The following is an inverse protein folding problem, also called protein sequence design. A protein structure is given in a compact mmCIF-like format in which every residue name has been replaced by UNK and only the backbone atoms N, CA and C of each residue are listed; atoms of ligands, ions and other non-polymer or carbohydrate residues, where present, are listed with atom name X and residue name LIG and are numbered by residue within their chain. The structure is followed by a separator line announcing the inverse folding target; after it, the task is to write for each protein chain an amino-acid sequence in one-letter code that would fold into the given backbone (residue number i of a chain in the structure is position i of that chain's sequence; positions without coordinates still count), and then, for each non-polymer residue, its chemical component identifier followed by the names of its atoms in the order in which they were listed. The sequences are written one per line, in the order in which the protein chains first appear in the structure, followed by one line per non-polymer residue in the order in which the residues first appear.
data_IF_889349032533
#
_entry.id   IF_889349032533
#
_cell.length_a   1.000
_cell.length_b   1.000
_cell.length_c   1.000
_cell.angle_alpha   90.00
_cell.angle_beta   90.00
_cell.angle_gamma   90.00
#
_symmetry.space_group_name_H-M   'P 1'
#
loop_
_entity.id
_entity.type
_entity.pdbx_description
1 polymer ?
#
# COMPACT_ATOMS: atom_id res chain seq x y z
N UNK A 1 -10.12 6.63 -50.74
CA UNK A 1 -11.10 5.56 -49.48
C UNK A 1 -9.33 5.10 -49.11
N UNK A 2 -8.83 5.06 -49.60
CA UNK A 2 -6.99 4.48 -49.65
C UNK A 2 -6.52 5.27 -48.42
N UNK A 3 -6.22 6.30 -48.41
CA UNK A 3 -5.45 7.16 -47.66
C UNK A 3 -6.26 6.95 -46.40
N UNK A 4 -7.75 7.01 -45.99
CA UNK A 4 -8.38 7.04 -44.91
C UNK A 4 -8.26 5.81 -44.27
N UNK A 5 -8.40 4.80 -45.08
CA UNK A 5 -7.77 3.08 -44.56
C UNK A 5 -6.37 2.96 -43.78
N UNK A 6 -5.69 3.66 -44.09
CA UNK A 6 -4.32 4.09 -43.97
C UNK A 6 -4.37 4.68 -42.62
N UNK A 7 -4.77 6.05 -42.55
CA UNK A 7 -5.01 6.33 -41.29
C UNK A 7 -5.84 5.82 -39.92
N UNK A 8 -6.92 5.23 -40.41
CA UNK A 8 -7.30 4.41 -39.05
C UNK A 8 -6.74 3.13 -38.91
N UNK A 9 -6.29 2.77 -39.67
CA UNK A 9 -5.29 1.56 -39.21
C UNK A 9 -3.83 1.89 -38.78
N UNK A 10 -3.32 3.53 -38.59
CA UNK A 10 -2.30 4.33 -38.05
C UNK A 10 -2.60 4.43 -36.58
N UNK A 11 -4.17 4.83 -36.70
CA UNK A 11 -4.55 5.44 -35.47
C UNK A 11 -5.19 4.10 -34.37
N UNK A 12 -5.22 3.12 -34.87
CA UNK A 12 -5.87 1.42 -34.32
C UNK A 12 -4.46 1.17 -33.94
N UNK A 13 -2.93 1.23 -34.85
CA UNK A 13 -1.76 0.30 -34.62
C UNK A 13 -1.20 1.74 -32.79
N UNK A 14 -1.85 2.84 -32.89
CA UNK A 14 -0.75 3.65 -31.95
C UNK A 14 -1.84 3.59 -30.69
N UNK A 15 -3.07 3.07 -30.34
CA UNK A 15 -3.77 2.65 -29.44
C UNK A 15 -3.15 1.37 -28.31
N UNK A 16 -2.79 0.51 -29.55
CA UNK A 16 -2.16 -1.01 -28.75
C UNK A 16 -0.86 -0.69 -27.99
N UNK A 17 -0.32 0.41 -27.76
CA UNK A 17 0.86 0.49 -27.18
C UNK A 17 0.92 1.35 -25.83
N UNK A 18 -0.43 1.75 -25.41
CA UNK A 18 -0.49 2.49 -24.11
C UNK A 18 -0.56 1.19 -23.03
N UNK A 19 -0.07 0.76 -22.45
CA UNK A 19 -0.02 -0.32 -21.32
C UNK A 19 -0.26 0.60 -20.24
N UNK A 20 -0.60 1.23 -19.32
CA UNK A 20 -0.89 1.94 -18.16
C UNK A 20 -0.27 1.37 -17.11
N UNK A 21 0.43 2.12 -16.07
CA UNK A 21 1.00 0.98 -15.00
C UNK A 21 -0.18 0.66 -14.04
N UNK A 22 -0.82 -0.15 -13.77
CA UNK A 22 -1.83 -0.21 -12.54
C UNK A 22 -0.99 -0.61 -11.17
N UNK A 23 -1.79 0.21 -10.11
CA UNK A 23 -1.82 -0.38 -8.97
C UNK A 23 -3.01 -0.71 -8.42
N UNK A 24 -3.07 -2.19 -7.32
CA UNK A 24 -4.45 -2.33 -6.76
C UNK A 24 -4.13 -2.86 -5.05
N UNK A 25 -4.64 -2.53 -4.30
CA UNK A 25 -4.60 -3.04 -2.76
C UNK A 25 -5.43 -4.42 -2.81
N UNK A 26 -4.19 -5.41 -2.65
CA UNK A 26 -4.92 -6.97 -2.34
C UNK A 26 -5.78 -7.20 -1.09
N UNK A 27 -5.09 -8.31 -0.47
CA UNK A 27 -5.56 -8.19 0.88
C UNK A 27 -4.70 -8.03 1.66
N UNK A 28 -4.73 -7.33 3.09
CA UNK A 28 -4.51 -7.09 4.22
C UNK A 28 -4.65 -8.14 5.62
N UNK A 29 -3.23 -7.55 6.51
CA UNK A 29 -3.60 -8.77 8.12
C UNK A 29 -2.96 -7.75 8.86
N UNK A 30 -3.19 -8.41 10.01
CA UNK A 30 -2.82 -7.75 11.40
C UNK A 30 -1.91 -8.31 11.49
N UNK A 31 -0.81 -8.45 12.40
CA UNK A 31 0.16 -9.74 13.41
C UNK A 31 0.63 -8.70 14.86
N UNK A 32 1.13 -9.62 15.38
CA UNK A 32 1.92 -8.59 16.99
C UNK A 32 3.37 -8.61 16.31
N UNK A 33 3.46 -7.77 16.91
CA UNK A 33 5.52 -7.31 16.87
C UNK A 33 6.06 -8.08 17.80
N UNK A 34 5.99 -9.68 17.51
CA UNK A 34 7.06 -10.68 18.47
C UNK A 34 8.40 -11.16 18.01
N UNK A 35 8.55 -10.94 16.80
CA UNK A 35 10.05 -11.42 16.64
C UNK A 35 9.96 -11.69 15.22
N UNK A 36 10.95 -12.89 14.53
CA UNK A 36 10.59 -13.14 13.24
C UNK A 36 9.67 -13.38 12.52
N UNK A 37 10.12 -13.23 11.10
CA UNK A 37 8.63 -13.57 10.16
C UNK A 37 8.73 -15.33 9.76
N UNK A 38 8.99 -16.26 10.76
CA UNK A 38 9.30 -17.28 11.01
C UNK A 38 7.74 -17.50 11.34
N UNK A 39 7.54 -18.21 9.92
CA UNK A 39 5.76 -19.17 9.69
C UNK A 39 4.95 -19.80 10.65
N UNK A 40 5.06 -19.11 11.82
CA UNK A 40 4.20 -19.14 13.05
C UNK A 40 4.17 -17.94 13.72
N UNK A 41 4.14 -16.70 13.21
CA UNK A 41 3.34 -15.67 13.21
C UNK A 41 2.03 -15.45 13.98
N UNK A 42 2.02 -15.82 14.92
CA UNK A 42 0.16 -14.62 15.42
C UNK A 42 -0.32 -13.96 14.65
N UNK A 43 -1.22 -14.43 13.80
CA UNK A 43 -1.88 -13.19 13.49
C UNK A 43 -2.80 -12.89 14.28
N UNK A 44 -2.97 -11.96 14.52
CA UNK A 44 -4.27 -10.83 15.23
C UNK A 44 -5.76 -11.49 15.25
N UNK A 45 -5.76 -11.33 13.72
CA UNK A 45 -7.21 -11.92 13.20
C UNK A 45 -7.50 -12.61 12.03
N UNK A 46 -7.95 -12.79 11.19
CA UNK A 46 -8.26 -13.79 10.22
C UNK A 46 -8.02 -12.35 8.60
N UNK A 47 -7.58 -12.68 7.63
CA UNK A 47 -7.33 -11.50 6.24
C UNK A 47 -8.51 -10.82 6.35
N UNK A 48 -8.14 -9.53 6.23
CA UNK A 48 -8.97 -8.33 5.50
C UNK A 48 -10.34 -8.69 6.98
N UNK A 49 -9.78 -8.61 8.18
CA UNK A 49 -10.34 -8.58 9.34
C UNK A 49 -9.86 -7.25 10.49
N UNK A 50 -11.00 -6.58 10.74
CA UNK A 50 -10.63 -4.86 11.63
C UNK A 50 -9.97 -5.97 13.32
N UNK A 51 -9.34 -5.06 14.26
CA UNK A 51 -8.92 -5.46 14.98
C UNK A 51 -9.56 -4.31 16.04
N UNK A 52 -9.33 -4.23 17.44
CA UNK A 52 -9.45 -3.20 17.90
C UNK A 52 -8.23 -3.16 18.93
N UNK A 53 -7.63 -2.01 19.20
CA UNK A 53 -6.33 -2.06 19.98
C UNK A 53 -6.90 -1.60 21.62
N UNK A 54 -6.10 -2.09 22.40
CA UNK A 54 -7.02 -1.59 23.75
C UNK A 54 -5.61 -0.70 24.63
N UNK A 55 -4.04 -1.16 24.19
CA UNK A 55 -3.77 -0.11 24.71
C UNK A 55 -2.57 0.72 23.62
N UNK A 56 -2.18 1.85 24.51
CA UNK A 56 -1.60 2.68 23.21
C UNK A 56 -0.01 2.42 23.37
N UNK A 57 0.54 1.33 24.19
CA UNK A 57 1.76 1.05 24.00
C UNK A 57 1.30 -0.45 23.07
N UNK A 58 0.81 -0.97 22.44
CA UNK A 58 0.87 -2.22 21.69
C UNK A 58 1.65 -1.89 20.17
N UNK A 59 2.43 -2.71 19.84
CA UNK A 59 3.41 -2.65 18.86
C UNK A 59 2.49 -3.87 18.03
N UNK A 60 2.14 -3.22 16.79
CA UNK A 60 1.39 -4.10 15.97
C UNK A 60 2.00 -3.84 14.41
N UNK A 61 2.19 -5.06 13.77
CA UNK A 61 2.25 -4.95 12.30
C UNK A 61 1.37 -4.83 11.37
N UNK A 62 1.13 -4.38 10.25
CA UNK A 62 0.25 -4.46 8.99
C UNK A 62 0.67 -4.94 8.03
N UNK A 63 0.62 -5.66 7.64
CA UNK A 63 0.55 -6.27 5.95
C UNK A 63 -0.16 -6.11 5.11
N UNK A 64 0.19 -6.06 4.12
CA UNK A 64 -0.51 -5.61 3.00
C UNK A 64 -0.26 -6.10 1.74
N UNK A 65 -0.87 -6.68 0.89
CA UNK A 65 -0.45 -7.27 -0.37
C UNK A 65 -0.93 -5.84 -1.96
N UNK A 66 0.42 -5.71 -2.44
CA UNK A 66 0.32 -4.78 -3.31
C UNK A 66 0.19 -5.22 -4.53
N UNK A 67 -0.47 -5.47 -5.88
CA UNK A 67 -0.85 -5.81 -6.89
C UNK A 67 -0.24 -4.39 -7.87
N UNK A 68 0.55 -5.01 -8.88
CA UNK A 68 1.33 -3.29 -9.79
C UNK A 68 1.36 -4.52 -11.20
N UNK A 69 1.17 -3.88 -12.18
CA UNK A 69 1.57 -4.25 -13.34
C UNK A 69 2.02 -3.07 -14.08
N UNK A 70 3.47 -3.35 -14.59
CA UNK A 70 4.83 -2.71 -15.13
C UNK A 70 5.87 -2.33 -14.03
N UNK A 71 7.11 -2.12 -14.53
CA UNK A 71 7.96 -1.46 -13.71
C UNK A 71 7.77 -0.14 -13.29
N UNK A 72 7.49 -0.22 -11.93
CA UNK A 72 7.41 1.36 -11.61
C UNK A 72 7.61 1.16 -9.99
N UNK A 73 8.78 1.91 -9.59
CA UNK A 73 9.26 2.02 -8.37
C UNK A 73 7.66 2.64 -7.55
N UNK A 74 7.42 1.82 -6.70
CA UNK A 74 6.20 2.15 -5.65
C UNK A 74 6.08 2.65 -4.52
N UNK A 75 5.87 4.23 -5.12
CA UNK A 75 6.03 5.39 -3.79
C UNK A 75 4.76 4.89 -3.06
N UNK A 76 4.57 4.28 -2.28
CA UNK A 76 3.48 3.93 -1.28
C UNK A 76 3.98 4.61 -0.13
N UNK A 77 2.69 4.91 0.77
CA UNK A 77 3.01 5.63 1.88
C UNK A 77 1.43 4.99 2.84
N UNK A 78 1.59 4.59 3.74
CA UNK A 78 0.70 4.40 4.79
C UNK A 78 -0.01 5.73 5.20
N UNK A 79 -1.30 5.67 5.57
CA UNK A 79 -2.28 6.99 6.01
C UNK A 79 -3.13 6.43 6.66
N UNK A 80 -3.04 6.81 8.21
CA UNK A 80 -4.91 6.45 8.50
C UNK A 80 -5.69 7.98 8.90
N UNK A 81 -6.41 8.02 9.47
CA UNK A 81 -7.66 8.73 9.56
C UNK A 81 -8.12 8.15 10.84
N UNK A 82 -8.26 9.66 12.02
CA UNK A 82 -9.16 9.46 13.56
C UNK A 82 -10.41 10.20 13.36
N UNK A 83 -10.81 10.99 12.02
CA UNK A 83 -11.96 11.79 12.08
C UNK A 83 -12.58 11.54 10.70
N UNK A 84 -13.22 11.35 9.68
CA UNK A 84 -14.57 11.22 8.77
C UNK A 84 -13.28 12.59 7.79
N UNK A 85 -12.58 12.18 6.79
CA UNK A 85 -12.17 13.08 5.91
C UNK A 85 -10.69 13.04 5.40
N UNK A 86 -9.92 13.44 6.87
CA UNK A 86 -8.49 13.74 6.63
C UNK A 86 -7.37 12.85 6.69
N UNK A 87 -7.22 12.32 5.61
CA UNK A 87 -5.99 11.09 5.62
C UNK A 87 -4.70 11.63 6.08
N UNK A 88 -4.05 11.22 7.14
CA UNK A 88 -3.17 11.90 7.67
C UNK A 88 -1.72 10.54 7.27
N UNK A 89 -0.49 10.89 6.71
CA UNK A 89 0.28 10.04 6.85
C UNK A 89 1.18 9.70 8.46
N UNK A 90 1.14 8.02 8.07
CA UNK A 90 1.82 7.75 8.83
C UNK A 90 3.36 7.96 9.42
N UNK A 91 4.04 8.85 10.08
CA UNK A 91 4.99 9.31 10.35
C UNK A 91 6.26 8.31 11.24
N UNK A 92 7.40 8.95 11.16
CA UNK A 92 8.08 7.91 11.81
C UNK A 92 8.36 8.31 13.06
N UNK A 93 8.55 7.10 13.90
CA UNK A 93 8.65 7.55 15.59
C UNK A 93 9.62 8.33 15.87
N UNK A 94 10.71 8.57 15.02
CA UNK A 94 11.53 10.02 15.02
C UNK A 94 11.22 10.94 15.34
N UNK A 95 10.32 11.24 14.22
CA UNK A 95 9.61 12.54 13.74
C UNK A 95 8.83 13.25 14.31
N UNK A 96 7.66 12.23 15.14
CA UNK A 96 6.63 12.39 15.63
C UNK A 96 5.97 11.45 17.01
N UNK A 97 6.26 11.06 17.49
CA UNK A 97 5.89 10.32 18.87
C UNK A 97 4.16 10.61 19.32
N UNK A 98 4.06 11.74 19.09
CA UNK A 98 2.26 12.32 19.69
C UNK A 98 1.24 11.73 18.47
N UNK A 99 1.48 11.29 17.15
CA UNK A 99 0.49 10.66 16.46
C UNK A 99 0.00 9.41 16.65
N UNK A 100 -1.25 9.10 16.85
CA UNK A 100 -2.16 8.04 17.08
C UNK A 100 -1.18 6.29 16.33
N UNK A 101 -0.52 6.80 15.29
CA UNK A 101 0.48 5.72 14.51
C UNK A 101 1.80 6.29 14.02
N UNK A 102 2.48 5.51 14.61
CA UNK A 102 3.72 5.49 14.15
C UNK A 102 4.82 4.54 13.22
N UNK A 103 5.48 4.50 12.55
CA UNK A 103 6.61 3.56 12.13
C UNK A 103 7.61 3.26 13.03
N UNK A 104 7.71 1.73 13.03
CA UNK A 104 9.01 2.14 14.29
C UNK A 104 10.71 1.79 13.81
N UNK A 105 10.42 1.85 11.82
CA UNK A 105 12.15 1.91 11.47
C UNK A 105 11.83 2.57 10.22
N UNK A 106 13.42 3.07 9.55
CA UNK A 106 14.15 4.36 8.98
C UNK A 106 13.79 3.86 7.74
N UNK A 107 12.79 3.66 6.78
CA UNK A 107 12.83 4.46 5.71
C UNK A 107 12.13 5.34 5.41
N UNK A 108 12.44 6.29 4.65
CA UNK A 108 11.69 7.48 4.14
C UNK A 108 10.09 6.85 3.94
N UNK A 109 9.17 6.28 4.16
CA UNK A 109 7.68 5.93 4.00
C UNK A 109 7.51 5.79 2.77
N UNK A 110 8.60 5.02 2.09
CA UNK A 110 8.46 4.14 0.40
C UNK A 110 8.72 2.40 1.20
N UNK A 111 7.81 1.71 1.14
CA UNK A 111 7.97 0.58 1.27
C UNK A 111 9.31 0.21 -0.19
N UNK A 112 9.91 -0.35 -0.05
CA UNK A 112 10.91 -0.71 -1.34
C UNK A 112 10.32 -2.22 -1.42
#
# INVERSE_FOLDING_TARGET
MKKLLLFLGLFLCYQATFAFPTLSQGNWRWRSDNGAENNAANWTAAQNTSISLTNVNDKIRLRVEVKGLGDANLNCYIQYETTSGDWINVPLASDNSLSPFVMATTSNGLLN
#
